data_IF_525599654664
#
_entry.id   IF_525599654664
#
_cell.length_a   1.000
_cell.length_b   1.000
_cell.length_c   1.000
_cell.angle_alpha   90.00
_cell.angle_beta   90.00
_cell.angle_gamma   90.00
#
_symmetry.space_group_name_H-M   'P 1'
#
loop_
_entity.id
_entity.type
_entity.pdbx_description
1 polymer ?
#
# COMPACT_ATOMS: atom_id res chain seq x y z
N UNK A 1 -36.71 61.52 -12.58
CA UNK A 1 -35.83 60.29 -13.86
C UNK A 1 -34.79 59.87 -13.80
N UNK A 2 -33.52 61.33 -13.53
CA UNK A 2 -32.79 60.81 -13.15
C UNK A 2 -32.44 59.52 -12.53
N UNK A 3 -32.74 59.28 -10.99
CA UNK A 3 -32.63 58.43 -10.24
C UNK A 3 -33.06 56.95 -10.52
N UNK A 4 -34.13 56.83 -11.47
CA UNK A 4 -34.60 55.41 -11.80
C UNK A 4 -34.27 55.00 -12.88
N UNK A 5 -33.53 55.94 -14.13
CA UNK A 5 -32.51 55.15 -14.75
C UNK A 5 -31.09 55.08 -14.55
N UNK A 6 -30.71 55.44 -13.21
CA UNK A 6 -28.77 54.71 -12.80
C UNK A 6 -29.50 53.84 -11.58
N UNK A 7 -30.99 53.24 -11.41
CA UNK A 7 -31.00 52.46 -10.74
C UNK A 7 -31.09 51.02 -11.42
N UNK A 8 -31.69 51.16 -12.59
CA UNK A 8 -31.48 50.10 -13.73
C UNK A 8 -30.23 50.46 -14.41
N UNK A 9 -29.42 51.08 -14.43
CA UNK A 9 -27.85 50.89 -14.77
C UNK A 9 -27.05 50.07 -13.56
N UNK A 10 -27.21 50.61 -12.82
CA UNK A 10 -26.68 49.87 -11.37
C UNK A 10 -27.02 48.54 -11.23
N UNK A 11 -28.31 48.02 -11.66
CA UNK A 11 -28.93 46.65 -11.15
C UNK A 11 -28.61 45.50 -12.40
N UNK A 12 -28.54 46.38 -13.88
CA UNK A 12 -27.92 45.64 -15.18
C UNK A 12 -26.51 45.64 -14.89
N UNK A 13 -25.62 46.50 -14.25
CA UNK A 13 -24.47 46.09 -14.47
C UNK A 13 -23.83 45.32 -12.86
N UNK A 14 -24.63 45.03 -11.68
CA UNK A 14 -24.35 44.49 -11.02
C UNK A 14 -25.18 43.15 -11.37
N UNK A 15 -25.92 42.76 -11.99
CA UNK A 15 -26.45 41.81 -12.82
C UNK A 15 -25.66 41.21 -13.43
N UNK A 16 -25.11 42.02 -14.41
CA UNK A 16 -23.84 41.22 -15.14
C UNK A 16 -22.41 40.92 -14.54
N UNK A 17 -22.22 41.93 -13.41
CA UNK A 17 -21.37 41.60 -12.49
C UNK A 17 -21.09 40.24 -11.86
N UNK A 18 -22.52 39.60 -11.27
CA UNK A 18 -22.79 38.47 -10.69
C UNK A 18 -23.04 37.33 -11.01
N UNK A 19 -23.56 37.40 -12.75
CA UNK A 19 -23.82 37.09 -14.05
C UNK A 19 -22.08 36.05 -14.05
N UNK A 20 -21.19 37.56 -14.42
CA UNK A 20 -19.74 37.12 -14.56
C UNK A 20 -18.89 36.24 -13.72
N UNK A 21 -19.11 36.99 -12.42
CA UNK A 21 -18.69 35.98 -10.82
C UNK A 21 -19.02 34.54 -11.36
N UNK A 22 -20.50 34.34 -11.19
CA UNK A 22 -21.01 32.87 -11.17
C UNK A 22 -20.21 32.02 -12.65
N UNK A 23 -20.42 32.78 -13.66
CA UNK A 23 -19.49 31.83 -14.65
C UNK A 23 -17.90 31.89 -14.60
N UNK A 24 -17.60 32.79 -14.04
CA UNK A 24 -15.55 32.69 -13.57
C UNK A 24 -15.97 31.11 -12.85
N UNK A 25 -16.75 31.53 -11.42
CA UNK A 25 -16.77 30.38 -10.52
C UNK A 25 -17.13 29.00 -10.85
N UNK A 26 -18.19 28.84 -12.01
CA UNK A 26 -17.88 27.37 -13.14
C UNK A 26 -16.63 27.18 -13.91
N UNK A 27 -15.48 27.76 -13.94
CA UNK A 27 -14.51 27.76 -14.54
C UNK A 27 -13.45 27.84 -14.07
N UNK A 28 -13.44 28.15 -12.81
CA UNK A 28 -12.16 27.63 -12.04
C UNK A 28 -12.25 25.98 -11.57
N UNK A 29 -13.25 25.17 -11.80
CA UNK A 29 -12.91 24.13 -10.87
C UNK A 29 -11.94 23.22 -12.89
N UNK A 30 -13.29 23.32 -13.91
CA UNK A 30 -12.80 23.53 -14.90
C UNK A 30 -10.99 23.44 -14.80
N UNK A 31 -10.38 24.62 -15.08
CA UNK A 31 -9.25 24.98 -15.09
C UNK A 31 -8.55 24.21 -14.00
N UNK A 32 -8.80 24.06 -12.94
CA UNK A 32 -7.98 23.04 -12.03
C UNK A 32 -8.04 22.16 -12.14
N UNK A 33 -9.01 21.39 -12.76
CA UNK A 33 -9.23 19.53 -13.13
C UNK A 33 -8.57 19.72 -14.72
N UNK A 34 -8.20 20.73 -15.59
CA UNK A 34 -7.64 20.86 -17.08
C UNK A 34 -6.51 20.73 -16.62
N UNK A 35 -5.42 21.58 -15.40
CA UNK A 35 -4.00 21.80 -14.81
C UNK A 35 -3.88 20.62 -13.92
N UNK A 36 -4.51 19.44 -13.46
CA UNK A 36 -4.58 18.48 -12.41
C UNK A 36 -4.41 17.78 -14.11
N UNK A 37 -5.42 17.63 -15.07
CA UNK A 37 -5.31 16.48 -15.62
C UNK A 37 -3.39 16.80 -16.63
N UNK A 38 -3.24 18.18 -16.90
CA UNK A 38 -1.89 18.39 -17.40
C UNK A 38 -0.47 18.57 -16.27
N UNK A 39 -0.89 18.17 -15.18
CA UNK A 39 0.42 17.97 -13.62
C UNK A 39 0.58 16.39 -13.59
N UNK A 40 -0.81 15.52 -13.49
CA UNK A 40 -0.69 14.25 -13.54
C UNK A 40 -0.18 14.11 -14.98
N UNK A 41 -0.81 13.61 -15.88
CA UNK A 41 -0.73 12.96 -17.10
C UNK A 41 -0.09 13.44 -18.43
N UNK A 42 0.56 14.71 -17.93
CA UNK A 42 1.27 15.55 -18.95
C UNK A 42 0.09 15.77 -19.83
N UNK A 43 -1.02 15.74 -20.23
CA UNK A 43 -1.87 16.10 -21.33
C UNK A 43 -1.56 17.61 -21.95
N UNK A 44 -1.29 17.24 -23.08
CA UNK A 44 -0.36 18.09 -24.08
C UNK A 44 0.05 17.05 -25.78
N UNK A 45 0.88 17.50 -26.48
CA UNK A 45 1.26 16.89 -27.46
C UNK A 45 2.18 16.11 -27.73
N UNK A 46 2.56 15.86 -26.49
CA UNK A 46 4.20 14.68 -26.69
C UNK A 46 3.33 13.71 -25.51
N UNK A 47 2.96 12.01 -26.08
CA UNK A 47 2.69 11.44 -24.57
C UNK A 47 3.76 10.67 -24.05
N UNK A 48 4.52 11.78 -23.15
CA UNK A 48 5.99 11.40 -22.30
C UNK A 48 5.18 11.04 -20.86
N UNK A 49 6.04 9.93 -20.46
CA UNK A 49 6.29 9.36 -19.44
C UNK A 49 6.57 10.73 -18.35
N UNK A 50 6.11 10.81 -17.27
CA UNK A 50 6.33 11.91 -16.26
C UNK A 50 7.37 11.13 -15.45
N UNK A 51 8.28 11.88 -14.93
CA UNK A 51 9.42 11.73 -13.75
C UNK A 51 8.33 11.43 -12.79
N UNK A 52 8.09 10.26 -11.71
CA UNK A 52 7.42 9.82 -10.52
C UNK A 52 8.04 10.71 -9.39
N UNK A 53 6.90 11.08 -8.59
CA UNK A 53 7.38 11.88 -7.11
C UNK A 53 7.69 10.53 -6.03
N UNK A 54 8.45 9.96 -5.79
CA UNK A 54 8.80 8.82 -4.59
C UNK A 54 8.97 9.94 -3.24
N UNK A 55 8.12 9.33 -2.46
CA UNK A 55 8.73 10.25 -0.67
C UNK A 55 9.46 9.02 -0.34
N UNK A 56 10.61 9.21 -0.20
CA UNK A 56 11.77 8.43 0.57
C UNK A 56 11.91 6.68 0.03
N UNK A 57 11.65 6.69 -1.17
CA UNK A 57 12.24 5.52 -0.99
C UNK A 57 13.82 5.26 -1.55
N UNK A 58 14.26 4.12 -1.63
CA UNK A 58 15.64 3.83 -2.09
C UNK A 58 15.63 3.66 -3.73
N UNK A 59 16.95 4.23 -3.61
CA UNK A 59 17.03 3.98 -5.30
C UNK A 59 17.22 2.74 -5.87
N UNK A 60 17.12 1.54 -5.43
CA UNK A 60 16.57 0.40 -6.02
C UNK A 60 15.03 0.05 -5.82
N UNK A 61 14.62 0.57 -5.30
CA UNK A 61 12.95 0.53 -5.07
C UNK A 61 12.20 1.63 -6.12
N UNK A 62 13.08 2.31 -6.32
CA UNK A 62 12.47 3.37 -7.50
C UNK A 62 12.83 2.96 -8.37
N UNK A 63 13.41 2.08 -9.00
CA UNK A 63 14.23 1.29 -10.28
C UNK A 63 12.90 0.31 -10.89
N UNK A 64 13.18 -0.44 -9.48
CA UNK A 64 12.10 -1.47 -9.79
C UNK A 64 10.40 -1.24 -10.05
N UNK A 65 10.43 -0.18 -9.19
CA UNK A 65 9.03 0.20 -9.48
C UNK A 65 8.49 1.00 -10.69
N UNK A 66 9.94 1.37 -11.56
CA UNK A 66 9.94 1.76 -12.87
C UNK A 66 9.48 1.29 -14.03
N UNK A 67 10.42 -0.25 -13.48
CA UNK A 67 10.52 -0.98 -14.64
C UNK A 67 9.12 -1.80 -14.41
N UNK A 68 8.29 -1.77 -13.59
CA UNK A 68 6.87 -2.75 -13.27
C UNK A 68 6.32 -1.45 -14.27
N UNK A 69 6.07 -0.68 -13.83
CA UNK A 69 5.22 0.31 -14.97
C UNK A 69 5.53 0.83 -15.97
N UNK A 70 6.73 0.38 -16.47
CA UNK A 70 7.44 0.76 -17.96
C UNK A 70 6.33 -0.36 -18.18
N UNK A 71 6.35 -1.86 -17.88
CA UNK A 71 6.04 -3.16 -18.28
C UNK A 71 4.66 -3.23 -18.50
N UNK A 72 3.87 -2.33 -17.66
CA UNK A 72 2.02 -2.41 -17.58
C UNK A 72 2.18 -1.29 -18.52
N UNK A 73 2.45 -0.35 -18.89
CA UNK A 73 1.95 0.61 -19.90
C UNK A 73 2.36 0.59 -21.43
N UNK A 74 3.03 -0.73 -21.61
CA UNK A 74 3.19 -1.79 -22.84
C UNK A 74 1.57 -1.74 -23.19
N UNK A 75 1.91 -1.42 -24.88
CA UNK A 75 0.46 -2.14 -25.50
C UNK A 75 -0.30 -3.22 -25.15
N UNK A 76 0.50 -4.51 -25.11
CA UNK A 76 0.73 -5.27 -25.01
C UNK A 76 0.92 -5.95 -24.03
N UNK A 77 0.97 -5.38 -22.84
CA UNK A 77 1.14 -5.41 -21.22
C UNK A 77 0.38 -6.06 -20.71
N UNK A 78 0.06 -6.39 -19.53
CA UNK A 78 -0.92 -7.00 -18.73
C UNK A 78 -2.27 -5.58 -17.89
N UNK A 79 -3.45 -5.85 -18.00
CA UNK A 79 -4.46 -4.74 -17.62
C UNK A 79 -4.46 -5.28 -17.00
N UNK A 80 -4.61 -3.39 -16.29
CA UNK A 80 -4.99 -3.33 -14.77
C UNK A 80 -6.38 -3.13 -14.50
N UNK A 81 -6.98 -3.36 -13.43
CA UNK A 81 -8.65 -3.16 -13.17
C UNK A 81 -8.67 -2.95 -11.73
N UNK A 82 -9.81 -2.29 -11.38
CA UNK A 82 -10.40 -2.26 -10.04
C UNK A 82 -11.90 -2.82 -10.39
N UNK A 83 -12.34 -3.22 -8.59
CA UNK A 83 -13.93 -3.48 -8.68
C UNK A 83 -14.48 -2.36 -7.54
N UNK A 84 -15.55 -2.13 -8.16
CA UNK A 84 -16.31 -0.91 -7.17
C UNK A 84 -17.12 -1.73 -6.08
N UNK A 85 -17.90 -0.73 -5.44
CA UNK A 85 -18.31 -1.30 -4.16
C UNK A 85 -19.25 -2.68 -4.10
N UNK A 86 -19.41 -2.44 -5.72
CA UNK A 86 -20.81 -3.82 -6.40
C UNK A 86 -20.40 -4.74 -6.40
N UNK A 87 -18.65 -4.88 -6.45
CA UNK A 87 -18.27 -6.08 -7.24
C UNK A 87 -17.59 -5.90 -8.76
N UNK A 88 -18.45 -4.69 -9.49
CA UNK A 88 -18.26 -4.65 -10.83
C UNK A 88 -16.98 -4.43 -11.29
N UNK A 89 -16.15 -4.97 -12.50
CA UNK A 89 -14.79 -4.45 -12.77
C UNK A 89 -14.67 -3.92 -13.74
N UNK A 90 -14.13 -2.69 -13.27
CA UNK A 90 -13.90 -1.21 -14.20
C UNK A 90 -11.82 -1.35 -14.43
N UNK A 91 -11.71 -1.70 -16.38
CA UNK A 91 -10.61 -1.35 -16.41
C UNK A 91 -9.80 -0.20 -16.55
N UNK A 92 -8.48 0.08 -15.54
CA UNK A 92 -8.05 1.06 -15.82
C UNK A 92 -7.33 1.16 -17.56
N UNK A 93 -7.07 2.44 -17.64
CA UNK A 93 -6.57 2.74 -18.92
C UNK A 93 -5.12 3.24 -18.15
N UNK A 94 -4.25 2.80 -19.43
CA UNK A 94 -2.57 2.54 -19.52
C UNK A 94 -2.18 3.91 -19.32
N UNK A 95 -2.92 5.13 -19.58
CA UNK A 95 -2.55 6.47 -18.85
C UNK A 95 -2.38 6.71 -17.81
N UNK A 96 -3.22 6.01 -16.71
CA UNK A 96 -3.04 6.74 -15.62
C UNK A 96 -2.09 5.98 -14.81
N UNK A 97 -0.83 5.30 -15.46
CA UNK A 97 0.86 4.73 -15.02
C UNK A 97 1.38 5.80 -15.74
N UNK A 98 1.20 6.46 -16.65
CA UNK A 98 2.14 7.40 -17.27
C UNK A 98 2.51 8.79 -16.33
N UNK A 99 1.44 8.64 -15.18
CA UNK A 99 1.38 10.16 -14.29
C UNK A 99 2.41 9.95 -13.10
N UNK A 100 2.35 11.59 -12.91
CA UNK A 100 4.02 11.50 -11.72
C UNK A 100 3.01 10.82 -10.05
N UNK A 101 1.88 10.75 -9.88
CA UNK A 101 1.43 10.54 -8.71
C UNK A 101 0.85 9.07 -8.84
N UNK A 102 1.79 8.25 -10.05
CA UNK A 102 1.30 6.31 -10.32
C UNK A 102 2.01 5.73 -9.17
N UNK A 103 2.85 6.61 -8.39
CA UNK A 103 3.20 5.50 -7.18
C UNK A 103 1.94 5.24 -6.21
N UNK A 104 0.59 6.24 -6.61
CA UNK A 104 -0.43 5.98 -5.23
C UNK A 104 -1.32 5.12 -5.60
N UNK A 105 -1.30 5.06 -6.71
CA UNK A 105 -1.85 3.54 -7.31
C UNK A 105 -1.84 2.58 -6.29
N UNK A 106 -0.94 1.87 -5.92
CA UNK A 106 -0.23 1.38 -5.26
C UNK A 106 -0.59 1.10 -3.62
N UNK A 107 -1.25 2.56 -3.42
CA UNK A 107 -1.71 2.77 -1.94
C UNK A 107 -2.77 2.00 -1.29
N UNK A 108 -2.39 1.15 -0.15
CA UNK A 108 -3.26 0.31 0.52
C UNK A 108 -4.99 1.53 1.02
N UNK A 109 -4.22 3.04 1.15
CA UNK A 109 -5.52 3.92 1.16
C UNK A 109 -6.24 4.25 -0.37
N UNK A 110 -7.60 3.87 -0.35
CA UNK A 110 -8.56 4.46 -1.53
C UNK A 110 -8.73 5.89 -2.21
N UNK A 111 -7.86 6.38 -1.25
CA UNK A 111 -8.37 7.57 -0.63
C UNK A 111 -7.52 8.22 -1.74
N UNK A 112 -6.09 8.07 -1.49
CA UNK A 112 -4.49 8.07 -2.39
C UNK A 112 -4.88 7.29 -3.92
N UNK A 113 -5.03 6.33 -4.08
CA UNK A 113 -5.30 5.55 -5.26
C UNK A 113 -6.76 6.88 -6.09
N UNK A 114 -7.52 7.57 -5.17
CA UNK A 114 -8.52 8.26 -6.40
C UNK A 114 -8.04 9.12 -6.69
N UNK A 115 -6.96 9.73 -6.10
CA UNK A 115 -6.25 10.78 -6.47
C UNK A 115 -5.49 10.66 -8.04
N UNK A 116 -5.18 9.60 -8.09
CA UNK A 116 -4.60 9.27 -9.23
C UNK A 116 -5.23 9.33 -10.71
N UNK A 117 -6.81 9.59 -10.55
CA UNK A 117 -7.90 9.37 -11.40
C UNK A 117 -8.60 10.52 -12.50
N UNK A 118 -8.81 10.91 -10.73
CA UNK A 118 -9.71 12.73 -10.80
C UNK A 118 -9.21 13.35 -9.50
N UNK A 119 -9.16 14.70 -9.50
CA UNK A 119 -9.24 15.79 -8.33
C UNK A 119 -10.16 15.28 -7.65
N UNK A 120 -11.63 15.29 -8.07
CA UNK A 120 -12.51 14.86 -7.19
C UNK A 120 -12.77 13.68 -6.69
N UNK A 121 -11.93 12.69 -6.87
CA UNK A 121 -11.65 11.44 -5.61
C UNK A 121 -13.03 10.59 -5.48
N UNK A 122 -13.41 9.87 -6.86
CA UNK A 122 -14.29 9.13 -7.23
C UNK A 122 -13.65 7.40 -6.29
N UNK A 123 -12.88 6.73 -5.20
CA UNK A 123 -12.88 6.32 -4.18
C UNK A 123 -12.78 5.20 -5.18
N UNK A 124 -11.85 4.89 -5.25
CA UNK A 124 -11.44 2.98 -5.38
C UNK A 124 -11.74 2.19 -4.17
N UNK A 125 -12.60 0.85 -3.91
CA UNK A 125 -12.77 0.51 -3.07
C UNK A 125 -12.19 -0.11 -3.04
N UNK A 126 -11.56 -1.48 -3.67
CA UNK A 126 -10.51 -1.96 -3.84
C UNK A 126 -9.50 -1.64 -4.49
N UNK A 127 -8.40 -2.77 -4.09
CA UNK A 127 -7.08 -2.58 -4.77
C UNK A 127 -7.47 -2.87 -6.02
N UNK A 128 -6.17 -2.09 -6.89
CA UNK A 128 -6.05 -2.28 -8.14
C UNK A 128 -5.08 -4.06 -8.65
N UNK A 129 -5.87 -4.49 -9.22
CA UNK A 129 -5.79 -6.23 -9.94
C UNK A 129 -4.83 -5.87 -10.82
N UNK A 130 -4.36 -6.55 -11.72
CA UNK A 130 -3.36 -6.66 -12.52
C UNK A 130 -4.12 -8.23 -13.47
N UNK A 131 -4.59 -8.33 -14.51
CA UNK A 131 -4.43 -9.21 -15.34
C UNK A 131 -3.55 -10.00 -15.89
N UNK A 132 -2.73 -10.48 -15.23
CA UNK A 132 -1.60 -11.15 -15.17
C UNK A 132 -1.20 -11.97 -13.61
N UNK A 133 -0.37 -13.44 -14.12
CA UNK A 133 0.12 -14.35 -12.78
C UNK A 133 1.04 -13.28 -12.16
N UNK A 134 1.50 -13.13 -11.24
CA UNK A 134 2.42 -12.41 -10.37
C UNK A 134 3.77 -13.00 -10.78
N UNK A 135 4.11 -14.14 -11.46
CA UNK A 135 5.77 -15.33 -11.70
C UNK A 135 5.25 -14.22 -13.20
N UNK A 136 4.65 -14.52 -13.65
CA UNK A 136 5.12 -13.63 -15.02
C UNK A 136 5.30 -12.35 -15.26
N UNK A 137 4.92 -11.67 -14.36
CA UNK A 137 5.40 -10.49 -14.22
C UNK A 137 6.99 -10.65 -13.49
N UNK A 138 6.93 -11.00 -12.23
CA UNK A 138 8.42 -11.27 -11.63
C UNK A 138 9.59 -11.63 -12.65
N UNK A 139 9.12 -12.98 -13.63
CA UNK A 139 10.25 -13.23 -14.66
C UNK A 139 10.04 -11.95 -15.89
N UNK A 140 8.92 -11.71 -16.37
CA UNK A 140 9.07 -10.51 -17.27
C UNK A 140 9.96 -9.16 -16.91
N UNK A 141 9.85 -8.70 -15.53
CA UNK A 141 10.47 -7.70 -14.77
C UNK A 141 12.07 -8.36 -14.12
N UNK A 142 12.89 -9.31 -14.68
CA UNK A 142 14.25 -9.80 -13.94
C UNK A 142 14.26 -9.17 -12.57
N UNK A 143 13.34 -8.73 -11.65
CA UNK A 143 13.04 -8.46 -10.35
C UNK A 143 13.89 -9.70 -9.54
N UNK A 144 15.34 -9.60 -8.89
CA UNK A 144 15.60 -10.55 -8.63
C UNK A 144 14.71 -10.28 -7.02
N UNK A 145 14.01 -10.81 -6.51
CA UNK A 145 13.14 -10.87 -5.09
C UNK A 145 14.34 -10.75 -4.31
N UNK A 146 14.14 -9.23 -3.47
CA UNK A 146 15.20 -9.06 -2.74
C UNK A 146 15.21 -10.14 -1.36
N UNK A 147 15.80 -10.83 -1.55
CA UNK A 147 15.69 -12.39 -1.14
C UNK A 147 14.42 -12.31 -0.25
N UNK A 148 13.07 -12.69 -0.69
CA UNK A 148 12.13 -13.82 -0.18
C UNK A 148 12.94 -15.25 -0.24
N UNK A 149 13.39 -15.08 0.82
CA UNK A 149 14.94 -16.62 0.22
C UNK A 149 14.44 -17.79 -0.20
N UNK A 150 14.33 -17.68 -1.44
CA UNK A 150 14.81 -18.91 -2.12
C UNK A 150 13.23 -19.57 -2.57
N UNK A 151 13.52 -20.11 -4.25
CA UNK A 151 12.59 -21.00 -5.13
C UNK A 151 12.26 -22.42 -3.81
N UNK A 152 11.53 -22.50 -3.29
CA UNK A 152 11.44 -23.70 -2.43
C UNK A 152 10.81 -23.59 -1.09
N UNK A 153 10.59 -22.51 -0.22
CA UNK A 153 10.40 -22.59 1.09
C UNK A 153 8.92 -22.32 1.23
N UNK A 154 8.80 -23.28 1.17
CA UNK A 154 7.26 -23.64 1.75
C UNK A 154 7.87 -23.23 3.42
N UNK A 155 7.17 -22.49 3.92
CA UNK A 155 7.99 -22.63 5.78
C UNK A 155 7.32 -24.36 5.96
N UNK A 156 7.63 -24.72 6.26
CA UNK A 156 7.60 -26.20 6.42
C UNK A 156 6.82 -26.44 7.51
N UNK A 157 7.32 -25.52 8.63
CA UNK A 157 6.52 -25.38 10.10
C UNK A 157 6.50 -23.67 10.41
N UNK A 158 4.78 -23.64 11.18
CA UNK A 158 4.30 -22.66 11.10
C UNK A 158 5.24 -21.33 12.28
N UNK A 159 6.53 -21.17 12.19
CA UNK A 159 7.29 -20.88 13.21
C UNK A 159 6.87 -19.57 14.05
N UNK A 160 6.08 -18.39 12.64
CA UNK A 160 5.86 -16.87 13.09
C UNK A 160 4.71 -17.26 14.14
N UNK A 161 3.74 -18.34 13.83
CA UNK A 161 2.72 -18.24 14.40
C UNK A 161 2.66 -19.00 15.84
N UNK A 162 3.76 -20.37 15.83
CA UNK A 162 4.25 -20.25 17.23
C UNK A 162 4.65 -19.64 18.19
N UNK A 163 5.70 -18.81 17.56
CA UNK A 163 6.03 -17.22 18.23
C UNK A 163 5.26 -16.24 19.09
N UNK A 164 4.16 -15.91 17.94
CA UNK A 164 3.27 -15.44 18.11
C UNK A 164 2.32 -15.68 19.15
N UNK A 165 1.50 -16.93 19.40
CA UNK A 165 0.95 -17.58 20.22
C UNK A 165 1.53 -17.60 21.68
N UNK A 166 2.82 -18.16 21.51
CA UNK A 166 3.35 -18.40 22.73
C UNK A 166 3.85 -16.65 23.28
N UNK A 167 4.04 -16.02 22.85
CA UNK A 167 4.05 -14.39 23.61
C UNK A 167 2.89 -13.88 24.29
N UNK A 168 1.72 -14.65 23.82
CA UNK A 168 0.33 -14.83 24.97
C UNK A 168 0.37 -15.57 25.98
N UNK A 169 1.32 -16.70 26.11
CA UNK A 169 1.21 -17.74 27.00
C UNK A 169 1.66 -16.76 28.54
N UNK A 170 0.59 -17.23 28.78
CA UNK A 170 0.35 -16.64 30.78
C UNK A 170 1.78 -17.65 31.53
N UNK A 171 2.34 -18.63 31.11
CA UNK A 171 3.69 -19.26 31.77
C UNK A 171 5.17 -18.50 31.09
N UNK A 172 4.90 -17.62 30.52
CA UNK A 172 5.80 -16.49 30.19
C UNK A 172 6.13 -15.91 31.14
N UNK A 173 5.70 -15.49 31.91
CA UNK A 173 5.31 -14.10 32.88
C UNK A 173 5.99 -14.98 34.27
N UNK A 174 6.27 -16.19 34.65
CA UNK A 174 6.26 -17.18 35.40
C UNK A 174 8.32 -17.06 35.23
N UNK A 175 8.93 -17.01 34.51
CA UNK A 175 9.99 -17.30 33.99
C UNK A 175 11.07 -16.32 34.47
N UNK A 176 12.31 -17.43 35.04
CA UNK A 176 13.44 -16.82 35.63
C UNK A 176 14.37 -15.82 34.45
N UNK A 177 13.80 -14.49 34.44
CA UNK A 177 15.08 -13.50 33.45
C UNK A 177 16.42 -13.69 33.61
N UNK A 178 16.88 -13.83 34.77
CA UNK A 178 18.12 -14.07 35.60
C UNK A 178 18.92 -15.22 34.79
N UNK A 179 18.06 -16.52 34.63
CA UNK A 179 19.26 -17.57 33.68
C UNK A 179 18.81 -17.62 32.69
N UNK A 180 18.96 -17.17 31.74
CA UNK A 180 19.23 -17.11 29.98
C UNK A 180 18.65 -18.85 29.39
N UNK A 181 19.72 -19.63 30.17
CA UNK A 181 20.43 -21.15 29.67
C UNK A 181 18.55 -21.74 29.99
N UNK A 182 18.16 -22.15 31.28
CA UNK A 182 16.71 -21.93 31.69
C UNK A 182 15.59 -21.61 31.14
N UNK A 183 15.78 -20.47 30.77
CA UNK A 183 14.71 -19.52 30.36
C UNK A 183 14.52 -19.79 29.06
N UNK A 184 15.54 -20.12 28.43
CA UNK A 184 15.62 -20.42 26.53
C UNK A 184 15.49 -21.87 26.66
N UNK A 185 15.83 -22.62 27.46
CA UNK A 185 15.46 -23.98 27.45
C UNK A 185 13.45 -24.21 27.24
N UNK A 186 13.28 -23.56 28.20
CA UNK A 186 11.57 -23.81 28.59
C UNK A 186 11.06 -23.10 27.72
N UNK A 187 11.27 -21.88 27.45
CA UNK A 187 10.64 -21.55 26.06
C UNK A 187 10.52 -22.28 24.72
N UNK A 188 11.77 -22.96 24.11
CA UNK A 188 12.09 -23.92 23.69
C UNK A 188 11.15 -25.29 23.43
N UNK A 189 10.98 -25.47 24.62
CA UNK A 189 10.24 -26.86 25.06
C UNK A 189 8.49 -26.12 24.69
N UNK A 190 8.53 -25.09 25.15
CA UNK A 190 7.26 -24.81 24.94
C UNK A 190 6.59 -24.37 23.32
N UNK A 191 7.49 -24.13 22.73
CA UNK A 191 7.34 -23.89 21.12
C UNK A 191 7.04 -25.22 21.00
N UNK A 192 7.94 -26.74 21.52
CA UNK A 192 7.81 -27.68 20.77
C UNK A 192 6.20 -28.38 20.88
N UNK A 193 5.91 -27.99 22.47
CA UNK A 193 4.59 -28.11 22.59
C UNK A 193 3.44 -28.05 21.87
N UNK A 194 3.48 -26.23 21.73
CA UNK A 194 3.29 -25.93 20.73
C UNK A 194 2.97 -26.42 19.25
N UNK A 195 3.54 -26.75 18.76
CA UNK A 195 3.85 -28.04 17.52
C UNK A 195 2.97 -29.33 17.36
N UNK A 196 3.74 -30.15 18.55
CA UNK A 196 2.91 -31.04 19.14
C UNK A 196 1.48 -31.11 19.42
N UNK A 197 0.77 -30.07 19.89
CA UNK A 197 -1.00 -29.56 20.32
C UNK A 197 -1.02 -28.95 18.98
N UNK A 198 -0.87 -28.73 18.03
CA UNK A 198 -1.51 -27.76 17.01
C UNK A 198 -1.91 -28.88 15.85
N UNK A 199 -2.90 -29.32 16.08
CA UNK A 199 -3.48 -30.52 15.33
C UNK A 199 -3.63 -30.11 13.89
N UNK A 200 -2.46 -30.24 13.17
CA UNK A 200 -2.99 -30.34 11.61
C UNK A 200 -1.94 -29.47 10.92
N UNK A 201 -0.81 -28.63 10.95
CA UNK A 201 -0.28 -27.76 10.18
C UNK A 201 0.64 -28.40 9.21
N UNK A 202 1.75 -29.35 10.05
CA UNK A 202 2.44 -30.25 9.20
C UNK A 202 2.55 -31.54 10.22
N UNK A 203 2.75 -33.14 9.04
CA UNK A 203 2.73 -34.08 10.09
C UNK A 203 4.22 -34.45 10.84
N UNK A 204 5.27 -33.08 10.28
CA UNK A 204 6.43 -33.43 10.99
C UNK A 204 6.46 -31.93 12.31
N UNK A 205 6.91 -32.09 13.07
CA UNK A 205 7.63 -31.27 14.24
C UNK A 205 8.94 -30.97 13.62
N UNK A 206 9.12 -29.90 14.43
CA UNK A 206 10.66 -29.19 13.65
C UNK A 206 11.71 -29.56 15.22
N UNK A 207 13.27 -29.44 14.91
CA UNK A 207 14.18 -30.22 15.88
C UNK A 207 14.05 -29.52 16.68
N UNK A 208 14.70 -29.54 17.93
CA UNK A 208 14.97 -28.45 19.11
C UNK A 208 15.86 -27.75 18.82
N UNK A 209 16.58 -28.05 17.81
CA UNK A 209 18.14 -27.25 17.48
C UNK A 209 17.46 -25.90 16.78
N UNK A 210 16.76 -26.40 15.53
CA UNK A 210 15.64 -25.29 15.01
C UNK A 210 14.92 -24.64 15.55
N UNK A 211 14.30 -24.64 16.74
CA UNK A 211 13.61 -23.77 17.51
C UNK A 211 14.40 -23.00 18.79
N UNK A 212 15.59 -23.14 19.68
CA UNK A 212 16.60 -22.01 19.89
C UNK A 212 16.88 -20.58 19.66
N UNK A 213 16.89 -20.54 18.36
CA UNK A 213 17.09 -19.13 18.03
C UNK A 213 15.90 -18.47 18.01
N UNK A 214 14.73 -18.91 18.00
CA UNK A 214 13.14 -18.67 17.71
C UNK A 214 13.06 -18.30 19.60
N UNK A 215 13.51 -18.69 20.26
CA UNK A 215 13.31 -19.28 22.11
C UNK A 215 14.22 -17.85 22.51
N UNK A 216 16.08 -18.11 21.70
CA UNK A 216 16.34 -16.76 22.37
C UNK A 216 15.78 -15.21 22.27
N UNK A 217 15.43 -14.90 20.95
CA UNK A 217 14.41 -13.53 20.36
C UNK A 217 13.27 -14.06 21.26
N UNK A 218 12.61 -14.52 21.76
CA UNK A 218 11.59 -14.27 22.58
C UNK A 218 12.09 -13.86 24.00
N UNK A 219 13.06 -14.79 24.47
CA UNK A 219 14.04 -14.09 25.80
C UNK A 219 13.89 -12.97 25.76
N UNK A 220 14.99 -12.32 24.77
CA UNK A 220 15.44 -11.61 24.37
C UNK A 220 14.46 -10.38 24.68
N UNK A 221 13.27 -10.39 23.68
CA UNK A 221 12.20 -9.64 23.94
C UNK A 221 11.49 -9.14 25.34
N UNK A 222 11.68 -10.27 26.27
CA UNK A 222 10.93 -10.43 27.36
C UNK A 222 11.83 -9.59 28.68
N UNK A 223 12.69 -9.71 28.62
CA UNK A 223 13.90 -9.11 29.15
C UNK A 223 14.47 -7.55 28.99
N UNK A 224 13.99 -7.00 27.74
CA UNK A 224 13.83 -5.87 27.61
C UNK A 224 12.05 -5.50 27.15
N UNK A 225 11.54 -5.62 27.96
CA UNK A 225 10.39 -5.25 28.48
C UNK A 225 9.76 -4.24 29.07
N UNK A 226 9.82 -3.42 29.28
CA UNK A 226 9.68 -2.01 30.12
C UNK A 226 8.16 -2.83 31.02
N UNK A 227 9.00 -2.70 32.53
CA UNK A 227 8.13 -2.82 33.05
C UNK A 227 6.96 -1.95 33.80
N UNK A 228 5.86 -2.67 34.16
CA UNK A 228 4.00 -1.95 33.28
C UNK A 228 4.06 -0.98 34.86
N UNK A 229 4.99 -1.02 35.46
CA UNK A 229 5.16 -0.18 36.73
C UNK A 229 5.48 1.32 36.53
N UNK A 230 5.72 1.64 35.33
CA UNK A 230 6.17 3.02 34.65
C UNK A 230 5.23 3.98 33.76
N UNK A 231 3.84 3.73 34.72
CA UNK A 231 2.92 4.67 33.89
C UNK A 231 2.23 5.76 35.12
#
# INVERSE_FOLDING_TARGET
MAASFLVTLFSKTAGNLLYGAAVLSLLIPLGALWKWGRFQYGRGWLWTPREAIYLNASDETKETLEKFFAYIRREDGPKAYYRDRKGKKHKLDRHFFFGKLRVLLLSEFGAFRSLCLLPGGKRISEAIKIEADPDEIIAALKIKPKRAGGSGRNIKYAYIEAAFDLRSDPRLDTLDLNDEAAATRSITDWLLEWFQSAANVSADVPDRKQLIPYARKIFNHLKNRPSPEGR
#
